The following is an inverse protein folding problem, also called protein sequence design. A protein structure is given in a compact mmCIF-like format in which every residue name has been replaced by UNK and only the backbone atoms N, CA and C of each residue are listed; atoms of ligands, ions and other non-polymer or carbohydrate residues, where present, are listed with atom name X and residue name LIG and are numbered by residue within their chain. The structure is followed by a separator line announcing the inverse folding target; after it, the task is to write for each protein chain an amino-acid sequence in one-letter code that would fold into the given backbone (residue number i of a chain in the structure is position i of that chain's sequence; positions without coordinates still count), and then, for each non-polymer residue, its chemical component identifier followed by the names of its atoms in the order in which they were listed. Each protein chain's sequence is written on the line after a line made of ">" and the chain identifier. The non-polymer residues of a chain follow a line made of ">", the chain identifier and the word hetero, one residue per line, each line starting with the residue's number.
data_IF_397757411398
#
_entry.id   IF_397757411398
#
_cell.length_a   1.000
_cell.length_b   1.000
_cell.length_c   1.000
_cell.angle_alpha   90.00
_cell.angle_beta   90.00
_cell.angle_gamma   90.00
#
_symmetry.space_group_name_H-M   'P 1'
#
loop_
_entity.id
_entity.type
_entity.pdbx_description
1 polymer ?
#
# COMPACT_ATOMS: atom_id res chain seq x y z
N UNK A 1 13.33 -4.76 -16.19
CA UNK A 1 13.74 -4.01 -14.05
C UNK A 1 13.11 -3.61 -13.55
N UNK A 2 12.54 -3.67 -12.07
CA UNK A 2 11.53 -2.89 -11.20
C UNK A 2 12.84 -1.90 -10.23
N UNK A 3 12.18 -0.80 -10.00
CA UNK A 3 13.47 0.02 -9.64
C UNK A 3 12.46 0.75 -8.29
N UNK A 4 13.09 0.49 -7.06
CA UNK A 4 12.23 1.37 -6.04
C UNK A 4 12.93 2.04 -5.16
N UNK A 5 12.99 3.11 -4.16
CA UNK A 5 13.74 4.08 -3.23
C UNK A 5 14.24 3.09 -2.27
N UNK A 6 13.55 2.67 -1.73
CA UNK A 6 13.28 2.29 -0.10
C UNK A 6 13.74 0.50 -0.31
N UNK A 7 14.62 -0.44 0.60
CA UNK A 7 14.20 -1.77 0.80
C UNK A 7 13.49 -2.06 1.55
N UNK A 8 12.87 -1.13 2.64
CA UNK A 8 12.37 -1.36 3.87
C UNK A 8 10.98 -2.10 3.41
N UNK A 9 10.42 -2.70 4.44
CA UNK A 9 8.57 -2.91 4.21
C UNK A 9 7.56 -1.83 4.53
N UNK A 10 7.01 -1.53 3.60
CA UNK A 10 5.62 -0.82 3.23
C UNK A 10 4.99 -0.98 2.03
N UNK A 11 3.83 -0.70 2.16
CA UNK A 11 2.94 -0.67 1.11
C UNK A 11 3.33 -0.62 -0.45
N UNK A 12 3.95 0.15 -1.01
CA UNK A 12 4.94 0.26 -2.45
C UNK A 12 5.89 -0.57 -2.36
N UNK A 13 6.34 -1.34 -1.57
CA UNK A 13 7.34 -1.98 -1.67
C UNK A 13 6.44 -3.91 -1.34
N UNK A 14 5.55 -3.67 -1.04
CA UNK A 14 4.29 -4.77 -1.51
C UNK A 14 4.22 -4.91 -2.36
N UNK A 15 3.54 -3.74 -3.15
CA UNK A 15 3.72 -4.09 -4.22
C UNK A 15 4.71 -4.66 -5.76
N UNK A 16 5.89 -4.04 -5.05
CA UNK A 16 7.05 -4.47 -5.99
C UNK A 16 7.68 -5.76 -6.02
N UNK A 17 6.95 -6.21 -4.25
CA UNK A 17 7.26 -7.70 -4.26
C UNK A 17 6.50 -8.43 -4.66
N UNK A 18 4.95 -8.19 -4.92
CA UNK A 18 4.12 -9.17 -5.08
C UNK A 18 4.39 -9.49 -6.91
N UNK A 19 4.89 -7.92 -7.87
CA UNK A 19 5.12 -7.60 -8.84
C UNK A 19 6.22 -8.71 -9.38
N UNK A 20 7.29 -8.88 -8.31
CA UNK A 20 8.42 -8.87 -8.75
C UNK A 20 8.46 -10.76 -8.71
N UNK A 21 7.89 -10.78 -7.34
CA UNK A 21 7.69 -12.82 -7.24
C UNK A 21 6.77 -13.18 -8.41
N UNK A 22 5.62 -12.64 -8.83
CA UNK A 22 4.82 -13.25 -9.53
C UNK A 22 5.16 -13.53 -11.29
N UNK A 23 6.33 -12.21 -11.95
CA UNK A 23 6.81 -11.93 -12.85
C UNK A 23 7.91 -13.14 -13.16
N UNK A 24 8.54 -13.53 -12.09
CA UNK A 24 9.65 -14.30 -11.92
C UNK A 24 9.33 -15.58 -12.61
N UNK A 25 8.16 -16.39 -12.23
CA UNK A 25 7.98 -17.12 -12.71
C UNK A 25 7.92 -17.46 -14.60
N UNK A 26 8.09 -15.93 -15.40
CA UNK A 26 8.18 -16.40 -16.78
C UNK A 26 8.62 -15.47 -17.40
N UNK A 27 9.66 -14.44 -16.77
CA UNK A 27 10.20 -13.26 -17.24
C UNK A 27 11.60 -13.24 -16.07
N UNK A 28 12.65 -12.74 -17.04
CA UNK A 28 13.77 -12.35 -16.48
C UNK A 28 13.52 -11.04 -15.57
N UNK A 29 13.83 -10.98 -14.13
CA UNK A 29 13.23 -9.68 -13.52
C UNK A 29 14.27 -9.36 -12.64
N UNK A 30 14.60 -8.36 -12.51
CA UNK A 30 15.88 -7.44 -12.04
C UNK A 30 14.90 -6.63 -11.27
N UNK A 31 15.35 -6.73 -9.76
CA UNK A 31 14.92 -5.81 -8.61
C UNK A 31 15.79 -4.99 -8.37
N UNK A 32 15.86 -3.59 -8.50
CA UNK A 32 16.70 -2.53 -7.77
C UNK A 32 16.01 -2.10 -7.08
N UNK A 33 17.07 -1.25 -5.39
CA UNK A 33 16.81 -0.83 -4.44
C UNK A 33 17.61 0.15 -3.81
N UNK A 34 17.32 1.05 -3.43
CA UNK A 34 18.22 1.84 -2.36
C UNK A 34 18.18 1.38 -1.27
N UNK A 35 18.31 2.90 -0.29
CA UNK A 35 18.53 2.73 1.24
C UNK A 35 17.37 2.19 1.67
N UNK A 36 17.79 1.50 3.23
CA UNK A 36 16.71 0.85 3.94
C UNK A 36 17.26 -0.53 4.82
N UNK A 37 16.32 -1.08 5.99
CA UNK A 37 16.86 -1.94 6.40
C UNK A 37 17.02 -3.52 5.53
N UNK A 38 16.68 -3.90 4.38
CA UNK A 38 16.76 -5.07 3.87
C UNK A 38 15.52 -5.69 3.84
N UNK A 39 14.54 -5.11 4.72
CA UNK A 39 13.46 -6.42 5.09
C UNK A 39 13.09 -7.20 4.07
N UNK A 40 12.41 -6.12 3.04
CA UNK A 40 12.28 -6.18 1.71
C UNK A 40 12.78 -7.59 0.99
N UNK A 41 14.19 -7.97 1.00
CA UNK A 41 14.72 -9.03 0.46
C UNK A 41 14.39 -9.85 0.68
N UNK A 42 13.78 -10.00 2.14
CA UNK A 42 13.75 -11.83 2.94
C UNK A 42 12.52 -12.26 1.83
N UNK A 43 11.78 -11.24 1.39
CA UNK A 43 10.30 -11.20 0.74
C UNK A 43 10.52 -12.10 -0.72
N UNK A 44 11.96 -11.86 -1.20
CA UNK A 44 11.68 -11.71 -2.66
C UNK A 44 12.43 -13.45 -3.10
N UNK A 45 11.61 -13.60 -4.37
CA UNK A 45 11.68 -15.08 -4.91
C UNK A 45 13.29 -15.12 -5.32
N UNK A 46 13.99 -16.25 -5.14
CA UNK A 46 15.46 -16.24 -5.39
C UNK A 46 16.07 -16.33 -6.83
N UNK A 47 14.73 -16.35 -7.58
CA UNK A 47 14.70 -16.22 -9.18
C UNK A 47 15.11 -14.77 -9.44
N UNK A 48 14.39 -13.84 -8.69
CA UNK A 48 14.93 -12.49 -8.87
C UNK A 48 16.23 -12.06 -8.56
N UNK A 49 16.85 -11.40 -9.97
CA UNK A 49 18.18 -10.90 -9.23
C UNK A 49 18.25 -9.67 -8.51
N UNK A 50 18.85 -9.32 -7.59
CA UNK A 50 18.87 -8.67 -6.60
C UNK A 50 19.67 -7.45 -6.76
N UNK A 51 19.64 -6.50 -7.05
CA UNK A 51 20.56 -5.09 -7.32
C UNK A 51 20.59 -3.91 -6.22
N UNK A 52 21.50 -3.70 -5.87
CA UNK A 52 21.26 -2.09 -4.81
C UNK A 52 21.80 -1.09 -5.53
N UNK A 53 21.43 0.07 -5.28
CA UNK A 53 21.89 1.70 -5.78
C UNK A 53 22.16 1.85 -4.56
N UNK A 54 23.10 2.05 -3.47
CA UNK A 54 23.47 2.63 -2.22
C UNK A 54 23.30 3.85 -2.09
N UNK A 55 23.14 5.29 -3.28
CA UNK A 55 23.08 6.28 -3.42
C UNK A 55 21.72 6.78 -3.64
N UNK A 56 20.70 6.09 -3.84
CA UNK A 56 18.82 5.90 -3.94
C UNK A 56 18.91 5.85 -2.75
N UNK A 57 18.75 7.38 -1.96
CA UNK A 57 18.00 7.48 -0.85
C UNK A 57 17.07 8.32 -0.81
N UNK A 58 16.06 8.54 -0.07
CA UNK A 58 14.80 9.24 -0.10
C UNK A 58 15.56 10.96 0.51
N UNK A 59 16.38 11.38 1.32
CA UNK A 59 16.65 12.42 0.92
C UNK A 59 17.11 13.20 0.10
N UNK A 60 16.99 14.11 -0.04
CA UNK A 60 17.34 15.03 -1.12
C UNK A 60 19.21 15.70 -1.02
N UNK A 61 19.67 15.05 -1.57
CA UNK A 61 20.86 15.37 -1.90
C UNK A 61 21.60 15.50 -3.34
N UNK A 62 21.98 16.89 -3.88
CA UNK A 62 22.59 16.92 -5.52
C UNK A 62 23.67 15.68 -5.49
N UNK A 63 24.49 15.58 -4.44
CA UNK A 63 25.23 14.68 -5.03
C UNK A 63 25.11 13.11 -4.75
N UNK A 64 24.36 12.61 -3.89
CA UNK A 64 23.89 11.30 -4.07
C UNK A 64 22.46 10.92 -4.79
N UNK A 65 22.14 12.08 -5.62
CA UNK A 65 20.79 12.02 -6.58
C UNK A 65 21.86 11.69 -7.57
N UNK A 66 22.93 12.53 -8.07
CA UNK A 66 23.48 12.23 -9.07
C UNK A 66 24.56 11.09 -9.70
N UNK A 67 24.75 10.31 -8.71
CA UNK A 67 25.64 9.18 -8.26
C UNK A 67 24.57 8.05 -8.58
N UNK A 68 23.19 7.89 -7.65
CA UNK A 68 22.11 7.36 -7.91
C UNK A 68 21.55 6.98 -9.39
N UNK A 69 21.70 8.12 -9.85
CA UNK A 69 21.49 8.65 -12.00
C UNK A 69 22.50 7.70 -12.32
N UNK A 70 23.79 7.96 -11.91
CA UNK A 70 24.97 7.13 -12.81
C UNK A 70 24.78 5.50 -12.51
N UNK A 71 24.31 4.98 -11.09
CA UNK A 71 24.48 3.96 -11.01
C UNK A 71 23.03 3.04 -11.35
N UNK A 72 21.93 4.18 -11.64
CA UNK A 72 20.96 3.26 -12.68
C UNK A 72 20.87 3.13 -13.87
N UNK A 73 22.22 4.15 -14.50
CA UNK A 73 22.22 3.91 -15.88
C UNK A 73 23.68 2.72 -15.99
N UNK A 74 24.27 2.25 -15.23
CA UNK A 74 25.48 1.25 -14.74
C UNK A 74 24.31 -0.23 -14.92
N UNK A 75 23.61 -0.37 -14.18
CA UNK A 75 22.85 -1.51 -13.71
C UNK A 75 22.05 -1.30 -15.05
N UNK A 76 21.15 -0.45 -15.64
CA UNK A 76 20.36 -0.67 -17.00
C UNK A 76 21.21 -0.92 -18.44
N UNK A 77 22.61 -0.99 -18.18
CA UNK A 77 23.35 -1.39 -19.31
C UNK A 77 23.99 -2.38 -18.76
N UNK A 78 24.23 -3.02 -17.70
CA UNK A 78 24.65 -4.37 -17.47
C UNK A 78 23.34 -5.66 -17.64
N UNK A 79 21.90 -4.78 -17.28
CA UNK A 79 20.49 -6.16 -17.10
C UNK A 79 20.08 -5.76 -18.89
N UNK A 80 20.42 -4.73 -19.57
CA UNK A 80 20.02 -4.54 -21.13
C UNK A 80 17.87 -4.77 -20.65
N UNK A 81 17.51 -4.51 -19.79
CA UNK A 81 16.21 -4.63 -19.82
C UNK A 81 15.49 -4.05 -20.67
N UNK A 82 14.43 -4.73 -20.84
CA UNK A 82 13.13 -4.40 -22.03
C UNK A 82 12.32 -3.31 -21.46
N UNK A 83 12.00 -3.47 -20.54
CA UNK A 83 11.34 -2.64 -19.28
C UNK A 83 11.62 -2.16 -18.13
N UNK A 84 11.84 -0.73 -18.03
CA UNK A 84 11.98 -0.37 -16.83
C UNK A 84 10.31 0.35 -16.22
N UNK A 85 10.52 -0.64 -14.53
CA UNK A 85 9.11 0.33 -14.17
C UNK A 85 9.35 0.93 -12.69
N UNK A 86 9.33 2.14 -12.53
CA UNK A 86 9.87 2.64 -11.58
C UNK A 86 8.93 3.01 -10.56
N UNK A 87 9.13 2.61 -9.67
CA UNK A 87 7.91 3.06 -8.07
C UNK A 87 8.78 4.12 -7.09
N UNK A 88 7.74 4.96 -6.36
CA UNK A 88 8.22 5.63 -5.60
C UNK A 88 8.84 7.02 -6.38
N UNK A 89 8.44 8.55 -5.85
CA UNK A 89 8.96 9.29 -5.98
C UNK A 89 10.23 9.79 -6.49
N UNK A 90 11.41 9.35 -5.55
CA UNK A 90 13.03 9.75 -5.79
C UNK A 90 13.58 8.68 -7.20
N UNK A 91 12.88 7.81 -7.29
CA UNK A 91 13.46 6.20 -8.04
C UNK A 91 12.73 6.94 -9.12
N UNK A 92 11.11 7.67 -9.10
CA UNK A 92 10.76 8.04 -10.06
C UNK A 92 10.87 9.05 -11.45
N UNK A 93 11.82 10.14 -9.99
CA UNK A 93 12.53 11.52 -10.62
C UNK A 93 13.60 11.28 -11.37
N UNK A 94 14.49 10.06 -10.52
CA UNK A 94 16.26 10.18 -11.20
C UNK A 94 16.04 9.22 -12.37
N UNK A 95 14.98 7.84 -12.51
CA UNK A 95 15.28 6.93 -13.31
C UNK A 95 14.38 7.40 -14.51
N UNK A 96 13.26 8.91 -14.70
CA UNK A 96 13.32 9.35 -15.45
C UNK A 96 13.91 9.88 -16.35
N UNK A 97 14.80 10.71 -15.56
CA UNK A 97 15.82 11.44 -15.74
C UNK A 97 16.82 10.83 -16.56
N UNK A 98 16.99 9.74 -15.87
CA UNK A 98 18.33 8.65 -16.13
C UNK A 98 18.60 8.15 -17.41
N UNK A 99 17.17 7.24 -17.89
CA UNK A 99 16.60 5.99 -18.50
C UNK A 99 15.93 6.32 -19.40
N UNK A 100 15.75 5.35 -20.56
CA UNK A 100 15.72 5.91 -21.74
C UNK A 100 13.88 5.87 -22.04
N UNK A 101 13.48 7.04 -22.02
CA UNK A 101 11.94 7.20 -22.24
C UNK A 101 10.89 6.10 -22.82
N UNK A 102 11.47 4.92 -23.90
CA UNK A 102 10.55 4.41 -24.59
C UNK A 102 10.24 2.88 -23.57
N UNK A 103 11.14 3.00 -22.78
CA UNK A 103 11.36 1.80 -21.96
C UNK A 103 10.65 1.90 -20.52
N UNK A 104 10.17 3.48 -20.47
CA UNK A 104 9.90 3.44 -19.07
C UNK A 104 8.59 3.67 -18.60
N UNK A 105 8.32 3.22 -17.52
CA UNK A 105 7.19 3.37 -16.77
C UNK A 105 7.52 3.88 -15.43
N UNK A 106 6.62 4.77 -14.57
CA UNK A 106 6.36 5.39 -13.32
C UNK A 106 5.00 5.15 -12.64
N UNK A 107 4.89 4.46 -11.66
CA UNK A 107 3.92 3.89 -10.92
C UNK A 107 3.42 4.93 -9.98
N UNK A 108 2.87 5.78 -9.50
CA UNK A 108 2.71 6.35 -8.44
C UNK A 108 1.81 6.28 -7.24
N UNK A 109 2.31 5.58 -6.21
CA UNK A 109 1.60 5.15 -5.08
C UNK A 109 1.25 6.15 -4.03
N UNK A 110 0.10 6.97 -4.16
CA UNK A 110 -0.73 8.16 -3.49
C UNK A 110 -0.04 8.99 -4.09
N UNK A 111 -0.55 10.15 -4.63
CA UNK A 111 -0.31 10.99 -5.35
C UNK A 111 -0.58 12.24 -4.64
N UNK A 112 -1.52 12.32 -3.50
CA UNK A 112 -1.13 13.14 -2.10
C UNK A 112 0.09 13.60 -1.43
N UNK A 113 0.49 12.34 -1.75
CA UNK A 113 2.16 12.58 -0.44
C UNK A 113 2.66 13.63 -1.94
N UNK A 114 2.73 14.12 -3.03
CA UNK A 114 3.27 14.68 -4.34
C UNK A 114 2.25 16.34 -3.87
N UNK A 115 0.96 16.09 -4.42
CA UNK A 115 -0.04 16.91 -4.02
C UNK A 115 -0.02 17.88 -3.39
N UNK A 116 -0.45 17.61 -1.85
CA UNK A 116 -0.47 17.89 -0.65
C UNK A 116 1.19 18.03 0.08
N UNK A 117 1.16 16.55 0.48
CA UNK A 117 2.85 17.25 1.19
C UNK A 117 3.91 17.65 0.55
N UNK A 118 4.47 17.75 -0.75
CA UNK A 118 5.07 18.33 -1.47
C UNK A 118 4.71 18.63 -2.55
N UNK A 119 3.76 19.83 -2.33
CA UNK A 119 3.15 20.59 -4.10
C UNK A 119 4.49 21.14 -4.35
N UNK A 120 5.45 21.55 -3.81
CA UNK A 120 6.80 22.04 -4.74
C UNK A 120 7.23 21.29 -5.60
N UNK A 121 7.16 20.12 -5.78
CA UNK A 121 8.06 18.93 -6.82
C UNK A 121 6.84 19.14 -8.08
N UNK A 122 5.27 19.42 -7.79
CA UNK A 122 4.65 18.98 -8.37
C UNK A 122 5.21 19.94 -10.31
N UNK A 123 6.08 21.10 -10.29
CA UNK A 123 6.52 21.50 -11.74
C UNK A 123 7.49 20.52 -12.58
N UNK A 124 7.56 19.82 -11.62
CA UNK A 124 8.95 18.59 -11.85
C UNK A 124 8.07 17.58 -12.67
N UNK A 125 7.26 17.11 -11.89
CA UNK A 125 6.06 15.73 -12.40
C UNK A 125 5.90 16.31 -13.66
N UNK A 126 5.07 17.52 -13.47
CA UNK A 126 4.46 17.98 -15.20
C UNK A 126 5.38 17.74 -16.53
N UNK A 127 6.78 18.19 -15.82
CA UNK A 127 7.88 18.49 -16.89
C UNK A 127 7.91 16.58 -16.93
N UNK A 128 8.35 16.05 -16.07
CA UNK A 128 8.66 14.94 -16.24
C UNK A 128 8.22 13.16 -17.13
N UNK A 129 6.59 14.06 -16.97
CA UNK A 129 5.52 13.08 -17.65
C UNK A 129 6.05 13.17 -18.85
N UNK A 130 7.16 13.76 -19.42
CA UNK A 130 7.55 13.74 -21.32
C UNK A 130 8.51 13.14 -21.11
N UNK A 131 9.25 11.99 -19.96
CA UNK A 131 10.09 11.72 -20.17
C UNK A 131 9.58 10.08 -19.55
N UNK A 132 8.74 10.07 -19.67
CA UNK A 132 8.07 8.07 -19.44
C UNK A 132 7.16 7.77 -20.75
N UNK A 133 6.96 6.67 -20.81
CA UNK A 133 6.15 6.17 -21.67
C UNK A 133 4.79 6.25 -21.63
N UNK A 134 4.77 6.03 -20.01
CA UNK A 134 3.62 5.32 -18.97
C UNK A 134 3.08 5.87 -17.77
N UNK A 135 2.35 6.85 -17.29
CA UNK A 135 2.08 7.05 -15.97
C UNK A 135 0.77 6.18 -15.00
N UNK A 136 1.23 5.67 -13.74
CA UNK A 136 -0.01 4.86 -13.31
C UNK A 136 -0.28 5.37 -12.35
N UNK A 137 -1.19 5.76 -12.10
CA UNK A 137 -2.16 5.53 -10.50
C UNK A 137 -2.85 4.46 -9.68
N UNK A 138 -1.98 4.20 -8.73
CA UNK A 138 -3.17 2.82 -7.70
C UNK A 138 -4.49 3.20 -7.14
N UNK A 139 -4.98 4.47 -8.25
CA UNK A 139 -6.50 4.76 -7.71
C UNK A 139 -6.98 5.12 -8.72
N UNK A 140 -8.44 5.52 -9.10
CA UNK A 140 -8.84 6.42 -9.93
C UNK A 140 -9.29 8.08 -9.22
N UNK A 141 -8.64 8.07 -8.15
CA UNK A 141 -8.40 9.28 -7.45
C UNK A 141 -7.18 9.68 -7.99
N UNK A 142 -5.95 8.78 -7.74
CA UNK A 142 -5.05 9.41 -7.89
C UNK A 142 -4.60 10.06 -9.56
N UNK A 143 -5.24 9.10 -10.45
CA UNK A 143 -5.47 9.35 -11.82
C UNK A 143 -6.11 10.64 -12.08
N UNK A 144 -6.97 10.66 -11.57
CA UNK A 144 -8.07 12.30 -11.74
C UNK A 144 -7.21 13.39 -11.20
N UNK A 145 -6.85 12.94 -9.97
CA UNK A 145 -5.51 14.39 -9.05
C UNK A 145 -4.54 14.57 -10.09
N UNK A 146 -3.92 13.82 -10.74
CA UNK A 146 -2.81 13.60 -11.88
C UNK A 146 -2.82 14.78 -12.77
N UNK A 147 -4.65 14.39 -13.36
CA UNK A 147 -4.90 15.18 -14.60
C UNK A 147 -5.51 16.19 -13.94
N UNK A 148 -5.83 16.54 -13.29
CA UNK A 148 -6.36 18.25 -12.80
C UNK A 148 -5.15 19.10 -12.27
N UNK A 149 -3.95 18.32 -12.03
CA UNK A 149 -2.34 19.08 -11.73
C UNK A 149 -1.76 19.15 -13.01
N UNK A 150 -2.11 18.60 -14.15
CA UNK A 150 -1.24 18.84 -15.55
C UNK A 150 -0.70 17.72 -15.81
N UNK A 151 -1.02 16.34 -15.34
CA UNK A 151 0.06 15.33 -15.22
C UNK A 151 -0.86 14.86 -16.02
N UNK A 152 -1.14 14.46 -17.66
CA UNK A 152 -2.33 14.20 -18.50
C UNK A 152 -1.25 12.87 -19.82
N UNK A 153 -0.19 12.74 -19.60
CA UNK A 153 0.22 12.02 -20.67
C UNK A 153 0.01 10.37 -20.41
N UNK A 154 -0.20 10.03 -20.96
CA UNK A 154 -0.34 8.42 -21.08
C UNK A 154 -0.46 7.89 -19.43
N UNK A 155 -1.75 8.43 -18.71
CA UNK A 155 -1.84 8.38 -17.64
C UNK A 155 -3.38 7.01 -17.27
N UNK A 156 -2.94 6.20 -16.71
CA UNK A 156 -3.53 5.51 -16.72
C UNK A 156 -3.86 4.45 -14.64
N UNK A 157 -5.04 3.76 -14.50
CA UNK A 157 -5.17 3.28 -12.96
C UNK A 157 -4.90 1.74 -13.45
N UNK A 158 -4.16 1.51 -12.57
CA UNK A 158 -4.24 -0.43 -12.05
C UNK A 158 -4.42 -0.21 -10.57
N UNK A 159 -5.07 -0.86 -10.13
CA UNK A 159 -5.22 -1.31 -8.56
C UNK A 159 -4.13 -2.00 -8.33
N UNK A 160 -4.14 -1.69 -6.97
CA UNK A 160 -2.78 -2.83 -6.16
C UNK A 160 -3.66 -4.05 -6.03
N UNK A 161 -3.11 -5.38 -5.99
CA UNK A 161 -3.41 -6.73 -5.87
C UNK A 161 -2.91 -7.10 -5.19
N UNK A 162 -3.05 -8.22 -4.40
CA UNK A 162 -2.07 -9.19 -3.51
C UNK A 162 -2.34 -10.56 -3.28
N UNK A 163 -1.41 -11.60 -2.85
CA UNK A 163 -1.46 -12.85 -2.94
C UNK A 163 -2.11 -12.57 -1.15
N UNK A 164 -3.23 -14.02 -1.12
CA UNK A 164 -3.58 -13.83 -0.10
C UNK A 164 -2.70 -13.88 0.92
N UNK A 165 -2.51 -13.31 2.13
CA UNK A 165 -1.06 -13.63 3.11
C UNK A 165 -1.49 -14.88 3.77
N UNK A 166 -0.46 -15.56 3.92
CA UNK A 166 -0.20 -17.14 4.40
C UNK A 166 -0.70 -17.28 6.03
N UNK A 167 -1.54 -17.94 6.90
CA UNK A 167 -1.91 -17.90 7.67
C UNK A 167 -1.14 -19.30 8.68
N UNK A 168 -0.69 -20.21 7.70
CA UNK A 168 0.23 -21.39 8.22
C UNK A 168 0.71 -20.85 9.78
N UNK A 169 1.86 -19.64 9.64
CA UNK A 169 2.53 -18.96 10.80
C UNK A 169 2.16 -17.78 11.19
N UNK A 170 1.09 -17.71 11.70
CA UNK A 170 0.48 -16.62 12.84
C UNK A 170 0.54 -17.36 14.06
N UNK A 171 1.46 -16.32 14.70
CA UNK A 171 1.37 -16.57 16.28
C UNK A 171 0.29 -16.29 17.26
N UNK A 172 -0.23 -17.34 18.07
CA UNK A 172 -1.14 -17.68 18.35
C UNK A 172 -1.26 -16.01 19.41
N UNK A 173 -2.31 -15.16 19.39
CA UNK A 173 -2.21 -13.75 20.56
C UNK A 173 -3.92 -14.30 20.89
N UNK A 174 -3.75 -14.90 22.45
CA UNK A 174 -4.71 -14.94 22.94
C UNK A 174 -5.65 -13.84 22.64
N UNK A 175 -5.45 -12.67 22.59
CA UNK A 175 -5.73 -11.27 22.54
C UNK A 175 -6.92 -11.30 21.72
N UNK A 176 -7.05 -12.50 20.18
CA UNK A 176 -8.13 -12.71 19.72
C UNK A 176 -9.56 -13.56 20.33
N UNK A 177 -9.10 -14.59 21.19
CA UNK A 177 -10.24 -14.98 21.59
C UNK A 177 -10.69 -14.42 22.89
N UNK A 178 -10.08 -13.55 23.20
CA UNK A 178 -10.72 -12.73 24.56
C UNK A 178 -12.25 -11.98 24.50
N UNK A 179 -12.18 -11.24 23.13
CA UNK A 179 -13.36 -10.61 22.93
C UNK A 179 -14.28 -11.30 22.36
N UNK A 180 -15.99 -11.32 22.08
CA UNK A 180 -16.64 -12.22 21.39
C UNK A 180 -16.61 -11.36 19.90
N UNK A 181 -15.73 -10.32 19.51
CA UNK A 181 -15.68 -9.85 18.15
C UNK A 181 -14.83 -8.68 18.57
N UNK A 182 -13.63 -8.49 17.68
CA UNK A 182 -12.51 -8.09 17.65
C UNK A 182 -12.45 -7.13 15.94
N UNK A 183 -12.08 -5.83 16.24
CA UNK A 183 -12.04 -4.64 15.04
C UNK A 183 -10.27 -4.75 15.13
N UNK A 184 -9.91 -4.76 14.27
CA UNK A 184 -8.15 -4.86 13.92
C UNK A 184 -7.66 -3.19 13.04
N UNK A 185 -6.90 -3.10 13.06
CA UNK A 185 -6.45 -2.50 12.31
C UNK A 185 -4.43 -2.66 11.94
N UNK A 186 -4.20 -2.57 10.96
CA UNK A 186 -2.93 -2.86 10.64
C UNK A 186 -2.17 -1.84 9.74
N UNK A 187 -1.29 -0.66 10.94
CA UNK A 187 -0.68 0.62 9.83
C UNK A 187 0.65 0.68 11.46
N UNK A 188 1.37 1.39 10.55
CA UNK A 188 2.40 2.29 11.30
C UNK A 188 1.87 2.91 12.25
N UNK A 189 1.82 3.80 13.31
CA UNK A 189 1.53 4.77 14.22
C UNK A 189 1.72 6.09 13.77
N UNK A 190 2.75 6.33 12.78
CA UNK A 190 3.40 7.66 11.90
C UNK A 190 2.53 8.44 11.43
N UNK A 191 1.93 9.71 10.96
CA UNK A 191 0.90 9.99 10.24
C UNK A 191 1.05 9.40 8.72
N UNK A 192 0.11 9.50 7.69
CA UNK A 192 -0.73 9.57 8.21
C UNK A 192 -1.95 9.15 8.47
N UNK A 193 -1.48 7.77 9.68
CA UNK A 193 -2.29 7.22 10.33
C UNK A 193 -2.66 7.62 11.79
N UNK A 194 -4.03 7.74 12.03
CA UNK A 194 -4.37 8.15 13.33
C UNK A 194 -4.88 6.96 13.98
N UNK A 195 -3.81 6.94 15.06
CA UNK A 195 -3.89 5.74 16.35
C UNK A 195 -4.72 6.61 17.21
N UNK A 196 -4.55 7.86 17.69
CA UNK A 196 -5.52 8.89 18.77
C UNK A 196 -6.81 8.42 17.96
N UNK A 197 -7.44 8.68 17.26
CA UNK A 197 -9.07 8.32 16.72
C UNK A 197 -9.30 7.11 17.16
N UNK A 198 -8.19 5.97 16.51
CA UNK A 198 -8.64 4.32 17.09
C UNK A 198 -8.60 4.11 18.79
N UNK A 199 -7.66 4.47 19.45
CA UNK A 199 -7.76 4.71 21.01
C UNK A 199 -9.33 5.37 21.29
N UNK A 200 -9.82 6.36 20.39
CA UNK A 200 -10.83 7.02 20.78
C UNK A 200 -12.37 6.28 20.56
N UNK A 201 -12.01 5.88 19.41
CA UNK A 201 -13.37 4.72 18.91
C UNK A 201 -13.24 3.49 20.19
N UNK A 202 -12.01 3.03 20.56
CA UNK A 202 -12.14 1.98 21.47
C UNK A 202 -12.60 2.18 22.77
N UNK A 203 -12.32 3.27 23.48
CA UNK A 203 -13.32 3.93 24.56
C UNK A 203 -14.77 3.74 24.50
N UNK A 204 -15.36 4.17 22.86
CA UNK A 204 -16.61 4.00 23.08
C UNK A 204 -17.42 2.70 22.75
N UNK A 205 -16.46 1.60 22.70
CA UNK A 205 -17.35 0.02 22.80
C UNK A 205 -16.49 -0.64 23.40
N UNK A 206 -16.58 -0.46 24.62
CA UNK A 206 -15.63 -1.51 25.67
C UNK A 206 -16.23 -3.24 25.50
N UNK A 207 -17.14 -3.70 25.17
CA UNK A 207 -17.24 -4.96 24.51
C UNK A 207 -16.37 -5.52 23.45
N UNK A 208 -15.96 -4.78 22.50
CA UNK A 208 -15.26 -5.06 21.40
C UNK A 208 -13.48 -5.06 21.75
N UNK A 209 -13.18 -5.95 21.34
CA UNK A 209 -11.48 -5.94 21.47
C UNK A 209 -11.18 -5.40 19.93
N UNK A 210 -10.49 -4.21 20.42
CA UNK A 210 -9.28 -3.90 19.24
C UNK A 210 -8.31 -3.73 19.21
N UNK A 211 -7.37 -4.47 18.20
CA UNK A 211 -6.35 -4.32 18.02
C UNK A 211 -5.61 -3.88 16.67
N UNK A 212 -4.43 -3.42 17.56
CA UNK A 212 -3.54 -2.28 16.38
C UNK A 212 -2.26 -3.49 16.57
N UNK A 213 -1.65 -3.20 14.90
CA UNK A 213 -0.37 -4.03 14.61
C UNK A 213 0.29 -3.21 13.83
N UNK A 214 1.51 -2.89 14.16
CA UNK A 214 2.24 -2.20 13.31
C UNK A 214 3.16 -0.84 13.98
N UNK A 215 2.55 -0.61 15.35
CA UNK A 215 3.51 0.39 16.14
C UNK A 215 4.60 -0.04 16.23
N UNK A 216 5.80 1.27 16.16
CA UNK A 216 6.78 0.82 16.05
C UNK A 216 7.89 1.73 17.79
N UNK A 217 6.76 2.00 18.47
CA UNK A 217 7.35 2.88 19.95
C UNK A 217 6.13 2.08 21.25
N UNK A 218 6.04 2.99 22.06
CA UNK A 218 5.41 2.54 23.12
C UNK A 218 4.51 3.87 23.15
N UNK A 219 2.94 3.07 23.47
CA UNK A 219 1.86 3.87 22.97
C UNK A 219 1.18 4.92 24.37
N UNK A 220 2.59 5.22 25.43
CA UNK A 220 2.39 6.26 26.39
C UNK A 220 2.02 7.92 25.94
N UNK A 221 2.30 7.62 24.83
CA UNK A 221 1.94 8.92 24.39
C UNK A 221 0.46 9.74 24.22
N UNK A 222 -0.07 8.25 24.21
CA UNK A 222 -2.24 8.63 23.99
C UNK A 222 -2.25 8.09 25.40
N UNK A 223 -1.96 8.25 26.39
CA UNK A 223 -2.07 8.20 27.86
C UNK A 223 -2.79 6.90 28.14
N UNK A 224 -3.74 6.45 28.81
CA UNK A 224 -4.02 5.39 29.48
C UNK A 224 -5.26 4.67 28.69
N UNK A 225 -4.31 4.20 27.84
CA UNK A 225 -5.39 2.85 26.87
C UNK A 225 -6.37 2.37 27.59
N UNK A 226 -7.72 2.55 27.03
CA UNK A 226 -8.85 1.72 27.43
C UNK A 226 -8.57 0.09 27.62
N UNK A 227 -9.04 -1.14 28.96
CA UNK A 227 -8.59 -2.50 28.31
C UNK A 227 -8.66 -2.95 27.17
N UNK A 228 -9.63 -2.60 26.68
CA UNK A 228 -10.18 -3.79 25.12
C UNK A 228 -9.00 -2.99 23.70
N UNK A 229 -8.23 -2.16 24.20
CA UNK A 229 -7.53 -1.47 23.18
C UNK A 229 -5.83 -1.99 23.35
N UNK A 230 -5.56 -2.92 22.35
CA UNK A 230 -4.25 -3.68 22.37
C UNK A 230 -3.27 -3.05 21.18
N UNK A 231 -2.20 -2.59 21.95
CA UNK A 231 -1.38 -2.49 20.58
C UNK A 231 0.13 -3.64 20.51
N UNK A 232 -0.10 -4.51 19.27
CA UNK A 232 0.76 -5.92 19.60
C UNK A 232 1.97 -5.59 18.45
N UNK A 233 2.65 -4.07 18.55
CA UNK A 233 3.93 -4.09 17.95
C UNK A 233 4.05 -3.99 16.47
N UNK A 234 4.92 -4.55 15.64
CA UNK A 234 5.73 -4.82 14.16
C UNK A 234 5.55 -6.03 14.03
N UNK A 235 4.55 -7.05 13.51
CA UNK A 235 4.61 -8.35 13.30
C UNK A 235 5.16 -8.53 11.66
N UNK A 236 5.32 -9.28 11.41
CA UNK A 236 6.02 -9.82 9.84
C UNK A 236 4.58 -10.69 9.66
N UNK A 237 4.41 -10.43 8.45
CA UNK A 237 3.12 -11.02 7.70
C UNK A 237 1.51 -11.07 8.88
N UNK A 238 1.77 -9.62 9.08
CA UNK A 238 0.56 -9.03 9.94
C UNK A 238 -0.89 -9.10 8.54
N UNK A 239 -0.85 -8.89 7.83
CA UNK A 239 -2.04 -9.01 6.94
C UNK A 239 -2.70 -10.71 7.15
N UNK A 240 -1.64 -11.84 7.52
CA UNK A 240 -2.55 -12.93 8.06
C UNK A 240 -3.75 -12.76 9.16
N UNK A 241 -3.75 -11.98 10.29
CA UNK A 241 -4.32 -11.81 11.48
C UNK A 241 -5.35 -11.05 11.34
N UNK A 242 -6.14 -10.58 9.74
CA UNK A 242 -7.29 -10.52 9.08
C UNK A 242 -8.04 -11.69 9.45
N UNK A 243 -7.84 -12.58 9.44
CA UNK A 243 -8.49 -14.17 9.51
C UNK A 243 -8.92 -13.96 10.60
N UNK A 244 -7.90 -13.82 11.78
CA UNK A 244 -8.40 -13.75 13.36
C UNK A 244 -9.68 -12.60 13.76
N UNK A 245 -9.81 -11.72 12.45
CA UNK A 245 -10.71 -10.75 13.07
C UNK A 245 -11.87 -10.55 12.40
N UNK A 246 -12.63 -9.71 13.22
CA UNK A 246 -14.33 -9.99 12.62
C UNK A 246 -14.86 -8.82 11.69
N UNK A 247 -13.91 -7.40 11.71
CA UNK A 247 -13.87 -6.30 10.86
C UNK A 247 -12.42 -5.65 11.11
N UNK A 248 -12.47 -5.04 9.76
CA UNK A 248 -11.07 -4.30 9.48
C UNK A 248 -11.45 -2.90 9.61
N UNK A 249 -10.50 -1.77 10.39
CA UNK A 249 -10.71 -0.62 10.72
C UNK A 249 -9.47 0.16 9.75
N UNK A 250 -9.46 0.97 9.14
CA UNK A 250 -8.18 2.13 8.70
C UNK A 250 -8.63 3.80 9.09
N UNK A 251 -8.41 4.05 10.02
CA UNK A 251 -8.33 5.08 10.20
C UNK A 251 -6.94 6.28 9.73
N UNK A 252 -7.07 7.37 8.69
CA UNK A 252 -6.22 8.01 7.97
C UNK A 252 -6.32 9.11 7.96
N UNK A 253 -5.46 10.14 7.31
CA UNK A 253 -5.54 11.41 6.62
C UNK A 253 -5.64 11.59 5.29
N UNK A 254 -5.03 10.48 4.60
CA UNK A 254 -4.51 10.56 3.12
C UNK A 254 -4.44 8.93 2.78
N UNK A 255 -4.63 8.50 1.96
CA UNK A 255 -3.54 7.31 1.09
C UNK A 255 -4.23 7.18 -0.09
N UNK A 256 -3.36 5.80 -1.02
CA UNK A 256 -3.23 6.04 -2.15
C UNK A 256 -4.45 4.82 -2.51
N UNK A 257 -3.99 3.63 -2.59
CA UNK A 257 -5.05 2.44 -2.09
C UNK A 257 -4.49 1.63 -1.54
N UNK A 258 -4.65 1.60 0.00
CA UNK A 258 -3.90 0.59 1.12
C UNK A 258 -3.87 -0.58 0.73
N UNK A 259 -2.86 -1.50 0.82
CA UNK A 259 -2.85 -2.94 0.94
C UNK A 259 -3.17 -3.51 1.78
N UNK A 260 -3.52 -3.06 2.95
CA UNK A 260 -3.77 -3.39 4.51
C UNK A 260 -5.87 -3.69 4.22
N UNK A 261 -6.10 -2.93 3.54
CA UNK A 261 -7.59 -3.10 2.82
C UNK A 261 -7.57 -4.02 2.67
N UNK A 262 -7.07 -4.22 0.87
CA UNK A 262 -7.21 -5.55 0.02
C UNK A 262 -7.04 -6.75 0.71
N UNK A 263 -5.85 -7.32 1.66
CA UNK A 263 -5.88 -7.97 2.98
C UNK A 263 -6.36 -7.93 3.47
N UNK A 264 -7.44 -7.49 4.30
CA UNK A 264 -8.92 -7.78 5.27
C UNK A 264 -9.99 -8.03 4.20
N UNK A 265 -10.12 -7.72 2.94
CA UNK A 265 -11.24 -8.46 1.80
C UNK A 265 -10.57 -9.60 1.47
N UNK A 266 -9.59 -10.13 1.38
CA UNK A 266 -9.22 -11.30 1.12
C UNK A 266 -9.50 -12.21 1.55
N UNK A 267 -9.29 -12.02 3.67
CA UNK A 267 -10.42 -12.71 3.97
C UNK A 267 -11.36 -12.37 4.35
N UNK A 268 -12.50 -11.86 4.18
CA UNK A 268 -13.61 -11.72 3.67
C UNK A 268 -13.94 -11.06 4.80
N UNK A 269 -13.03 -10.03 5.54
CA UNK A 269 -13.74 -8.80 6.49
C UNK A 269 -14.34 -7.53 5.94
N UNK A 270 -15.73 -7.18 6.66
CA UNK A 270 -16.41 -6.04 6.64
C UNK A 270 -15.49 -5.08 6.93
N UNK A 271 -15.59 -3.82 5.86
CA UNK A 271 -14.37 -2.90 6.27
C UNK A 271 -15.23 -1.31 6.93
N UNK A 272 -14.32 -0.81 8.03
CA UNK A 272 -14.91 0.53 8.23
C UNK A 272 -13.32 1.21 8.06
N UNK A 273 -13.40 2.53 7.34
CA UNK A 273 -12.06 3.47 6.38
C UNK A 273 -12.55 4.91 6.63
N UNK A 274 -11.27 5.60 7.06
CA UNK A 274 -11.71 7.19 6.45
C UNK A 274 -12.27 7.07 5.31
N UNK A 275 -12.72 8.46 4.77
CA UNK A 275 -13.08 8.47 3.44
C UNK A 275 -12.04 9.68 2.98
N UNK A 276 -10.80 8.49 2.68
CA UNK A 276 -9.83 9.46 2.02
C UNK A 276 -9.03 8.50 0.87
N UNK A 277 -8.24 9.45 -0.46
CA UNK A 277 -7.70 8.64 -1.44
C UNK A 277 -8.65 7.58 -2.53
N UNK A 278 -7.66 6.46 -2.40
CA UNK A 278 -8.58 5.57 -3.29
C UNK A 278 -9.24 4.87 -2.61
N UNK A 279 -9.62 4.71 -1.26
CA UNK A 279 -10.44 4.21 -0.14
C UNK A 279 -11.87 3.61 -0.78
N UNK A 280 -12.11 4.61 -1.17
CA UNK A 280 -14.41 4.26 -1.47
C UNK A 280 -14.11 3.74 -2.73
N UNK A 281 -12.78 3.47 -3.44
CA UNK A 281 -13.04 2.57 -4.84
C UNK A 281 -13.12 1.20 -4.51
N UNK A 282 -13.01 0.53 -3.39
CA UNK A 282 -12.76 -0.81 -2.97
C UNK A 282 -13.74 -1.01 -1.99
N UNK A 283 -13.71 0.39 -1.07
CA UNK A 283 -14.83 0.25 0.02
C UNK A 283 -16.29 1.08 -0.23
N UNK A 284 -16.86 -0.05 -0.80
CA UNK A 284 -18.39 0.38 -0.95
C UNK A 284 -19.69 0.56 -0.01
N UNK A 285 -19.58 2.05 0.14
CA UNK A 285 -21.02 1.97 1.15
C UNK A 285 -22.35 1.31 1.50
N UNK A 286 -22.47 0.48 2.46
CA UNK A 286 -23.49 -0.60 2.40
C UNK A 286 -23.49 -2.02 1.18
N UNK A 287 -22.19 -2.17 0.87
CA UNK A 287 -21.76 -3.80 0.23
C UNK A 287 -21.11 -4.39 0.98
N UNK A 288 -19.69 -3.51 1.03
CA UNK A 288 -18.80 -4.90 1.90
C UNK A 288 -18.13 -3.21 3.06
N UNK A 289 -18.92 -2.24 3.42
CA UNK A 289 -18.17 -1.69 4.10
C UNK A 289 -18.76 -0.18 4.15
N UNK A 290 -18.23 0.24 5.37
CA UNK A 290 -18.46 2.13 4.75
C UNK A 290 -16.87 2.83 4.60
N UNK A 291 -16.90 3.81 4.33
CA UNK A 291 -16.02 4.66 4.33
C UNK A 291 -16.97 6.11 5.07
N UNK A 292 -16.36 6.85 6.08
CA UNK A 292 -16.54 7.73 7.15
C UNK A 292 -15.89 9.00 7.00
N UNK A 293 -16.30 9.88 7.87
CA UNK A 293 -15.19 10.47 7.95
C UNK A 293 -14.59 10.65 9.46
N UNK A 294 -13.14 11.51 9.44
CA UNK A 294 -12.47 11.00 10.94
C UNK A 294 -13.18 11.86 12.30
N UNK A 295 -13.99 10.87 12.85
CA UNK A 295 -14.39 11.01 14.41
C UNK A 295 -14.75 9.64 14.24
N UNK A 296 -14.51 9.81 15.99
CA UNK A 296 -14.89 8.44 16.99
C UNK A 296 -16.86 7.78 16.76
N UNK A 297 -17.22 8.77 16.62
CA UNK A 297 -18.62 8.74 16.23
C UNK A 297 -18.94 8.09 15.22
N UNK A 298 -19.05 8.73 13.84
CA UNK A 298 -19.17 8.00 12.63
C UNK A 298 -18.49 6.46 12.51
N UNK A 299 -17.21 6.56 12.97
CA UNK A 299 -16.63 5.33 12.59
C UNK A 299 -17.25 4.02 14.06
N UNK A 300 -17.41 4.67 15.33
CA UNK A 300 -18.28 3.64 16.21
C UNK A 300 -19.70 3.18 16.02
N UNK A 301 -20.53 4.68 15.35
CA UNK A 301 -21.59 4.34 14.72
C UNK A 301 -21.89 2.80 13.44
N UNK A 302 -21.19 2.91 12.95
CA UNK A 302 -20.69 1.96 11.60
C UNK A 302 -20.18 0.43 12.21
N UNK A 303 -19.53 0.81 13.22
CA UNK A 303 -18.81 -1.08 13.46
C UNK A 303 -20.05 -1.47 14.36
N UNK A 304 -20.62 -0.74 15.11
CA UNK A 304 -21.85 -1.25 15.83
C UNK A 304 -22.81 -2.11 14.52
N UNK A 305 -23.37 -1.36 13.58
CA UNK A 305 -24.16 -1.40 12.86
C UNK A 305 -23.71 -2.63 12.06
N UNK A 306 -22.57 -2.85 11.68
CA UNK A 306 -21.68 -4.26 10.70
C UNK A 306 -21.98 -5.39 12.10
N UNK A 307 -21.67 -4.87 13.43
CA UNK A 307 -21.18 -6.53 14.22
C UNK A 307 -22.30 -6.53 14.83
N UNK A 308 -23.54 -6.02 15.20
CA UNK A 308 -24.66 -6.25 15.89
C UNK A 308 -25.50 -6.97 14.94
N UNK A 309 -25.27 -6.65 13.98
CA UNK A 309 -26.11 -8.05 12.35
C UNK A 309 -25.34 -8.56 11.93
N UNK A 310 -25.62 -9.95 12.54
CA UNK A 310 -24.37 -10.89 11.81
C UNK A 310 -24.88 -11.27 10.42
N UNK A 311 -26.17 -10.88 10.16
CA UNK A 311 -26.27 -10.95 8.83
C UNK A 311 -25.92 -10.21 7.50
N UNK A 312 -25.30 -9.04 8.13
CA UNK A 312 -25.00 -7.78 7.47
C UNK A 312 -23.38 -8.16 7.36
N UNK A 313 -23.11 -8.52 8.77
CA UNK A 313 -21.44 -8.36 8.71
C UNK A 313 -21.23 -10.03 7.93
N UNK A 314 -21.55 -11.17 7.96
CA UNK A 314 -21.65 -12.07 6.62
C UNK A 314 -21.87 -12.00 5.32
N UNK A 315 -23.11 -10.62 5.26
CA UNK A 315 -23.11 -10.45 3.33
C UNK A 315 -21.88 -9.34 3.24
N UNK A 316 -21.41 -8.07 3.92
CA UNK A 316 -20.51 -7.26 3.80
C UNK A 316 -19.59 -8.87 3.90
N UNK A 317 -18.88 -9.36 4.49
CA UNK A 317 -17.54 -10.52 4.52
C UNK A 317 -17.46 -10.87 2.96
N UNK A 318 -18.63 -11.87 2.70
CA UNK A 318 -18.63 -11.82 0.93
C UNK A 318 -18.30 -11.32 0.00
N UNK A 319 -19.11 -9.97 0.22
CA UNK A 319 -19.17 -9.08 -1.12
C UNK A 319 -17.61 -8.38 -0.98
N UNK A 320 -17.24 -8.16 0.25
CA UNK A 320 -15.60 -8.18 -0.05
C UNK A 320 -14.58 -8.85 -0.11
N UNK A 321 -14.78 -10.24 -0.03
CA UNK A 321 -14.45 -11.27 -1.04
C UNK A 321 -14.27 -11.49 -2.69
N UNK A 322 -15.35 -11.41 -2.91
CA UNK A 322 -16.22 -10.96 -4.13
C UNK A 322 -15.13 -10.00 -5.52
N UNK A 323 -15.08 -9.09 -4.36
CA UNK A 323 -14.33 -7.62 -4.94
C UNK A 323 -13.01 -7.75 -5.12
N UNK A 324 -12.17 -8.86 -3.84
CA UNK A 324 -10.94 -9.12 -3.85
C UNK A 324 -10.76 -9.93 -5.30
N UNK A 325 -11.80 -10.81 -5.19
CA UNK A 325 -11.31 -12.06 -6.07
C UNK A 325 -11.41 -11.66 -7.44
N UNK A 326 -12.41 -10.64 -7.97
CA UNK A 326 -12.47 -9.63 -9.14
C UNK A 326 -11.90 -9.18 -9.42
N UNK A 327 -10.69 -8.06 -8.94
CA UNK A 327 -10.76 -6.90 -8.94
C UNK A 327 -9.04 -6.79 -8.35
N UNK A 328 -8.62 -7.44 -7.12
CA UNK A 328 -7.79 -6.90 -6.06
C UNK A 328 -6.36 -8.11 -5.55
N UNK A 329 -6.62 -9.03 -6.82
CA UNK A 329 -5.51 -10.26 -7.02
C UNK A 329 -4.61 -10.00 -7.44
N UNK A 330 -3.12 -10.53 -7.30
CA UNK A 330 -2.00 -9.89 -7.50
C UNK A 330 -1.64 -10.38 -9.12
N UNK A 331 -2.75 -11.36 -10.11
CA UNK A 331 -2.42 -11.99 -10.84
C UNK A 331 -3.41 -10.71 -12.12
N UNK A 332 -4.58 -9.98 -11.55
CA UNK A 332 -5.24 -8.66 -12.30
C UNK A 332 -4.41 -7.72 -12.53
N UNK A 333 -3.52 -7.79 -11.36
CA UNK A 333 -2.42 -6.36 -11.15
C UNK A 333 -1.52 -6.81 -12.14
N UNK A 334 -0.49 -8.11 -12.10
CA UNK A 334 0.16 -8.43 -12.87
C UNK A 334 -0.52 -8.62 -14.55
N UNK A 335 -1.16 -8.57 -14.94
CA UNK A 335 -2.02 -8.99 -16.24
C UNK A 335 -1.89 -7.72 -16.40
N UNK A 336 -2.23 -6.43 -15.80
CA UNK A 336 -2.81 -5.15 -16.08
C UNK A 336 -1.42 -4.51 -16.98
N UNK A 337 -0.06 -5.02 -15.87
CA UNK A 337 0.92 -4.20 -16.03
C UNK A 337 1.88 -5.00 -17.58
N UNK A 338 1.12 -6.36 -17.42
CA UNK A 338 1.99 -6.87 -18.50
C UNK A 338 1.52 -6.44 -19.76
N UNK A 339 0.25 -6.04 -19.98
CA UNK A 339 -0.81 -5.26 -20.77
C UNK A 339 0.35 -4.40 -21.48
N UNK A 340 0.69 -2.95 -20.67
CA UNK A 340 1.20 -2.39 -20.65
C UNK A 340 2.63 -2.13 -21.09
N UNK A 341 3.63 -3.51 -20.28
CA UNK A 341 4.63 -3.48 -20.68
C UNK A 341 4.85 -4.16 -22.50
N UNK A 342 4.02 -4.72 -22.36
CA UNK A 342 3.63 -5.53 -24.41
C UNK A 342 4.00 -3.84 -24.57
N UNK A 343 3.02 -2.83 -24.81
CA UNK A 343 2.90 -1.48 -25.59
C UNK A 343 4.50 -1.10 -25.21
N UNK A 344 4.79 -1.16 -24.38
CA UNK A 344 6.81 -0.69 -24.49
C UNK A 344 7.71 -1.39 -25.34
N UNK A 345 7.51 -3.11 -25.69
CA UNK A 345 8.01 -3.66 -26.49
C UNK A 345 7.83 -3.22 -28.37
#
# INVERSE_FOLDING_TARGET
>A
MLVITRSELGGAQTVVVQLANTLCHEHDVVLVAGEGDGKMWELIDSRVVREQAPHLQRALSLKNDLLAAIELRKLYRRHHPDVVHLHSSKAGTLGRLALPKRKTLYTVHGFDSVRVGFRRFLPVERMLQHRTRAVVGVSNYDTRNMTAEGITKCVSTIYNGIKRPDVSNIQEADIFNRYDKVVLSIARTDPPKQPQLFVDIARQMPQYGFVWIGNQHDMTEFGELPANCHFLGNIVNAGAYCSKADLFMLPSNYEGLPMVIIEAMSFGKPVVASNVGGISEIVRNGINGYVVENSAEAFAARIREILEDSAKERAFGRASLDIYNAELTVDRMVDSYLNIYRSLL
#
